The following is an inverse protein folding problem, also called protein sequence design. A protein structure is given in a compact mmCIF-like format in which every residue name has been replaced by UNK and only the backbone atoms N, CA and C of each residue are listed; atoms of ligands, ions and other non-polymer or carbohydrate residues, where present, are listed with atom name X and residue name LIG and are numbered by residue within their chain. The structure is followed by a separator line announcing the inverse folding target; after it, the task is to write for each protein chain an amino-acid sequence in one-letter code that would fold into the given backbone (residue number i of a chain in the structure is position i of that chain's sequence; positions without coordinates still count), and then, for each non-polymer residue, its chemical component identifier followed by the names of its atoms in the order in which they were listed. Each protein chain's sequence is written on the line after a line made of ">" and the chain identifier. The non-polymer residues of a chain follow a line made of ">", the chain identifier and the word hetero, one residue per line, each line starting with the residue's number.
data_IF_805836068100
#
_entry.id   IF_805836068100
#
_cell.length_a   1.000
_cell.length_b   1.000
_cell.length_c   1.000
_cell.angle_alpha   90.00
_cell.angle_beta   90.00
_cell.angle_gamma   90.00
#
_symmetry.space_group_name_H-M   'P 1'
#
loop_
_entity.id
_entity.type
_entity.pdbx_description
1 polymer ?
#
# COMPACT_ATOMS: atom_id res chain seq x y z
N UNK A 1 51.04 -5.08 4.78
CA UNK A 1 49.57 -6.03 6.24
C UNK A 1 48.23 -5.13 6.05
N UNK A 2 48.65 -3.58 6.40
CA UNK A 2 47.61 -2.89 6.69
C UNK A 2 46.90 -2.52 5.56
N UNK A 3 46.62 -2.80 4.23
CA UNK A 3 46.05 -3.06 3.56
C UNK A 3 44.76 -4.53 3.21
N UNK A 4 44.98 -5.31 3.91
CA UNK A 4 44.40 -6.43 3.89
C UNK A 4 43.34 -6.02 5.53
N UNK A 5 43.69 -5.47 6.47
CA UNK A 5 42.96 -5.13 7.56
C UNK A 5 41.44 -4.08 6.91
N UNK A 6 42.30 -3.04 6.34
CA UNK A 6 41.47 -2.27 5.68
C UNK A 6 40.46 -2.74 4.84
N UNK A 7 40.35 -3.53 3.92
CA UNK A 7 39.48 -3.64 3.25
C UNK A 7 38.43 -5.03 4.03
N UNK A 8 39.14 -5.65 5.09
CA UNK A 8 38.02 -6.43 5.78
C UNK A 8 37.03 -5.41 7.10
N UNK A 9 37.85 -4.14 7.13
CA UNK A 9 36.97 -3.72 8.13
C UNK A 9 36.08 -2.94 7.52
N UNK A 10 35.99 -2.48 5.98
CA UNK A 10 34.99 -2.27 5.47
C UNK A 10 33.90 -2.84 4.87
N UNK A 11 34.62 -4.53 4.39
CA UNK A 11 33.52 -5.53 4.00
C UNK A 11 32.52 -5.79 5.59
N UNK A 12 32.98 -5.23 6.61
CA UNK A 12 32.13 -5.54 7.44
C UNK A 12 31.30 -4.75 7.90
N UNK A 13 31.83 -3.82 8.02
CA UNK A 13 30.56 -2.32 7.75
C UNK A 13 29.62 -2.36 6.58
N UNK A 14 29.93 -2.71 5.83
CA UNK A 14 29.20 -2.71 4.51
C UNK A 14 28.18 -3.76 4.71
N UNK A 15 28.21 -5.38 5.44
CA UNK A 15 27.19 -6.53 5.48
C UNK A 15 26.76 -5.65 6.64
N UNK A 16 26.96 -4.87 7.58
CA UNK A 16 25.76 -4.92 8.74
C UNK A 16 24.77 -4.05 8.10
N UNK A 17 25.72 -2.67 7.30
CA UNK A 17 24.20 -1.82 6.72
C UNK A 17 23.54 -2.48 6.18
N UNK A 18 23.66 -3.77 5.13
CA UNK A 18 22.88 -4.38 3.90
C UNK A 18 22.13 -5.41 5.17
N UNK A 19 22.50 -6.30 6.12
CA UNK A 19 21.90 -6.69 6.90
C UNK A 19 20.69 -5.76 7.68
N UNK A 20 20.84 -4.37 8.18
CA UNK A 20 20.11 -3.52 8.56
C UNK A 20 19.20 -2.88 8.03
N UNK A 21 19.23 -2.25 6.57
CA UNK A 21 18.64 -2.03 5.60
C UNK A 21 17.61 -3.61 5.24
N UNK A 22 18.01 -4.21 4.98
CA UNK A 22 17.42 -5.66 4.16
C UNK A 22 16.14 -5.68 5.27
N UNK A 23 16.58 -5.50 7.10
CA UNK A 23 15.90 -5.99 7.96
C UNK A 23 14.83 -4.79 7.81
N UNK A 24 15.24 -3.64 7.85
CA UNK A 24 13.84 -2.58 7.88
C UNK A 24 12.97 -2.70 6.84
N UNK A 25 13.48 -3.27 5.86
CA UNK A 25 12.55 -3.78 4.40
C UNK A 25 11.46 -4.37 4.57
N UNK A 26 11.88 -5.48 5.35
CA UNK A 26 11.54 -6.54 5.24
C UNK A 26 9.87 -6.71 7.20
N UNK A 27 10.79 -5.78 7.89
CA UNK A 27 9.79 -5.22 8.62
C UNK A 27 8.33 -4.29 8.35
N UNK A 28 8.79 -3.36 7.12
CA UNK A 28 8.21 -3.06 6.68
C UNK A 28 7.18 -3.47 5.45
N UNK A 29 8.00 -4.59 4.61
CA UNK A 29 6.80 -5.19 3.75
C UNK A 29 6.01 -6.00 4.19
N UNK A 30 6.27 -6.86 5.49
CA UNK A 30 5.54 -8.05 6.32
C UNK A 30 4.19 -7.18 6.33
N UNK A 31 3.64 -6.37 7.06
CA UNK A 31 2.46 -5.80 7.20
C UNK A 31 2.02 -5.21 5.72
N UNK A 32 2.54 -4.66 4.81
CA UNK A 32 1.53 -4.42 3.97
C UNK A 32 1.13 -6.23 2.91
N UNK A 33 2.16 -6.99 3.21
CA UNK A 33 1.62 -8.19 2.56
C UNK A 33 0.63 -9.05 3.47
N UNK A 34 0.35 -9.02 4.43
CA UNK A 34 -0.28 -9.50 5.32
C UNK A 34 -1.56 -8.59 5.05
N UNK A 35 -2.36 -7.07 4.67
CA UNK A 35 -2.72 -6.43 4.39
C UNK A 35 -2.99 -6.82 3.13
N UNK A 36 -2.32 -7.34 1.88
CA UNK A 36 -2.66 -7.84 0.72
C UNK A 36 -3.25 -8.97 0.70
N UNK A 37 -3.31 -9.74 1.47
CA UNK A 37 -3.51 -11.01 1.80
C UNK A 37 -4.83 -11.03 2.14
N UNK A 38 -5.58 -10.18 2.85
CA UNK A 38 -7.16 -9.67 2.85
C UNK A 38 -7.68 -9.07 1.76
N UNK A 39 -7.01 -8.80 0.54
CA UNK A 39 -7.51 -7.95 -0.50
C UNK A 39 -7.02 -9.53 -1.69
N UNK A 40 -6.54 -10.31 -1.17
CA UNK A 40 -6.43 -11.75 -2.05
C UNK A 40 -7.78 -12.63 -2.46
N UNK A 41 -8.68 -12.59 -1.84
CA UNK A 41 -9.84 -13.34 -2.31
C UNK A 41 -9.86 -12.77 -3.72
N UNK A 42 -10.05 -11.57 -3.95
CA UNK A 42 -10.45 -10.57 -4.72
C UNK A 42 -9.20 -10.78 -5.78
N UNK A 43 -8.39 -11.42 -5.88
CA UNK A 43 -7.50 -11.31 -6.82
C UNK A 43 -6.17 -10.33 -6.85
N UNK A 44 -5.64 -10.05 -5.97
CA UNK A 44 -4.62 -9.08 -5.52
C UNK A 44 -3.46 -10.25 -5.07
N UNK A 45 -2.09 -9.90 -5.43
CA UNK A 45 -1.12 -10.27 -5.21
C UNK A 45 -0.63 -9.98 -4.23
N UNK A 46 -0.51 -10.94 -3.04
CA UNK A 46 -0.05 -10.42 -1.78
C UNK A 46 1.51 -10.62 -1.88
N UNK A 47 1.87 -11.21 -2.74
CA UNK A 47 3.57 -11.19 -2.62
C UNK A 47 4.37 -10.01 -3.67
N UNK A 48 3.08 -9.34 -4.16
CA UNK A 48 3.80 -8.03 -4.33
C UNK A 48 4.24 -6.89 -3.54
N UNK A 49 3.75 -7.16 -1.88
CA UNK A 49 4.58 -5.99 -1.04
C UNK A 49 5.82 -6.46 -1.08
N UNK A 50 6.51 -7.42 -1.33
CA UNK A 50 7.83 -7.32 -1.83
C UNK A 50 8.49 -7.03 -2.68
N UNK A 51 7.79 -6.37 -3.88
CA UNK A 51 8.46 -5.77 -4.95
C UNK A 51 8.25 -4.42 -4.93
N UNK A 52 9.39 -3.06 -4.62
CA UNK A 52 9.03 -1.82 -4.48
C UNK A 52 8.02 -1.11 -5.45
N UNK A 53 8.42 -1.43 -6.53
CA UNK A 53 7.75 -1.01 -8.04
C UNK A 53 6.24 -1.14 -7.95
N UNK A 54 6.21 -2.81 -8.26
CA UNK A 54 4.84 -3.68 -8.17
C UNK A 54 3.66 -3.12 -7.02
N UNK A 55 4.66 -3.15 -5.77
CA UNK A 55 3.63 -2.96 -4.62
C UNK A 55 2.77 -1.78 -4.77
N UNK A 56 3.49 -0.49 -4.98
CA UNK A 56 2.34 0.78 -5.93
C UNK A 56 1.28 0.37 -6.41
N UNK A 57 1.35 -0.49 -7.66
CA UNK A 57 0.26 -1.06 -8.29
C UNK A 57 -0.79 -1.46 -7.96
N UNK A 58 -0.29 -2.73 -6.80
CA UNK A 58 -1.08 -3.44 -6.25
C UNK A 58 -1.85 -2.29 -5.46
N UNK A 59 -1.21 -1.41 -4.64
CA UNK A 59 -1.74 -0.62 -3.67
C UNK A 59 -2.65 0.52 -4.65
N UNK A 60 -2.37 0.81 -5.38
CA UNK A 60 -3.73 1.66 -6.31
C UNK A 60 -4.59 0.45 -6.67
N UNK A 61 -4.67 -1.02 -6.94
CA UNK A 61 -5.72 -1.69 -7.11
C UNK A 61 -6.62 -1.67 -5.78
N UNK A 62 -5.65 -2.08 -4.87
CA UNK A 62 -6.51 -2.29 -3.43
C UNK A 62 -7.67 -0.49 -2.95
N UNK A 63 -6.38 0.23 -3.51
CA UNK A 63 -7.26 1.61 -3.11
C UNK A 63 -8.63 2.06 -4.17
N UNK A 64 -8.99 1.10 -5.33
CA UNK A 64 -9.48 1.50 -6.13
C UNK A 64 -9.56 2.78 -7.44
N UNK A 65 -7.72 2.75 -7.59
CA UNK A 65 -7.29 4.02 -8.45
C UNK A 65 -7.02 3.59 -9.66
N UNK A 66 -6.84 4.05 -10.67
CA UNK A 66 -6.76 3.61 -12.05
C UNK A 66 -5.88 3.23 -12.07
N UNK A 67 -5.09 2.34 -12.78
CA UNK A 67 -3.47 1.95 -13.27
C UNK A 67 -2.49 3.68 -13.73
N UNK A 68 -3.57 4.44 -14.47
CA UNK A 68 -3.08 5.71 -14.77
C UNK A 68 -2.01 6.44 -13.83
N UNK A 69 -2.96 6.30 -12.39
CA UNK A 69 -2.24 7.03 -11.08
C UNK A 69 -0.72 6.57 -10.95
N UNK A 70 -0.48 5.51 -11.94
CA UNK A 70 0.81 4.71 -11.69
C UNK A 70 1.99 6.00 -12.31
N UNK A 71 1.53 7.14 -12.96
CA UNK A 71 2.15 8.44 -12.79
C UNK A 71 3.05 9.13 -11.86
N UNK A 72 2.46 8.90 -10.41
CA UNK A 72 2.95 9.35 -9.48
C UNK A 72 4.41 8.26 -9.14
N UNK A 73 4.72 7.28 -9.09
CA UNK A 73 5.77 6.99 -9.44
C UNK A 73 7.38 8.04 -9.79
N UNK A 74 6.40 8.43 -11.13
CA UNK A 74 7.43 9.54 -11.53
C UNK A 74 7.92 10.64 -10.15
N UNK A 75 6.92 10.80 -9.83
CA UNK A 75 6.89 12.12 -8.46
C UNK A 75 8.21 11.32 -7.74
N UNK A 76 8.11 10.00 -7.47
CA UNK A 76 8.93 9.39 -6.99
C UNK A 76 10.64 9.75 -6.90
N UNK A 77 10.73 9.65 -8.36
CA UNK A 77 11.71 10.07 -9.20
C UNK A 77 12.31 11.76 -9.15
N UNK A 78 11.44 12.25 -9.67
CA UNK A 78 11.18 13.70 -9.41
C UNK A 78 11.66 14.46 -8.45
N UNK A 79 10.98 13.72 -7.17
CA UNK A 79 11.64 14.14 -5.29
C UNK A 79 12.98 13.90 -5.05
N UNK A 80 13.38 12.48 -5.89
CA UNK A 80 15.08 12.26 -5.43
C UNK A 80 16.02 13.57 -5.83
N UNK A 81 15.32 14.30 -7.35
CA UNK A 81 16.25 15.03 -8.10
C UNK A 81 15.80 16.05 -7.81
N UNK A 82 14.84 16.96 -7.23
CA UNK A 82 14.42 18.18 -6.87
C UNK A 82 13.09 17.80 -6.18
N UNK A 83 13.40 17.75 -4.39
CA UNK A 83 12.72 17.22 -3.66
C UNK A 83 11.58 18.39 -3.17
N UNK A 84 11.97 19.66 -3.27
CA UNK A 84 11.03 20.73 -2.86
C UNK A 84 9.37 20.42 -3.94
N UNK A 85 9.80 20.13 -5.18
CA UNK A 85 9.26 19.98 -6.43
C UNK A 85 8.39 18.23 -6.48
N UNK A 86 8.99 17.56 -5.93
CA UNK A 86 8.51 16.08 -6.00
C UNK A 86 7.85 16.15 -4.98
N UNK A 87 8.51 16.38 -3.66
CA UNK A 87 8.14 15.50 -2.30
C UNK A 87 6.21 16.30 -2.06
N UNK A 88 6.37 17.21 -2.28
CA UNK A 88 4.93 17.58 -1.80
C UNK A 88 3.19 17.01 -2.30
N UNK A 89 3.57 17.18 -3.80
CA UNK A 89 2.89 16.39 -4.70
C UNK A 89 2.89 15.12 -4.58
N UNK A 90 4.04 14.39 -4.40
CA UNK A 90 4.08 13.10 -3.85
C UNK A 90 3.25 12.77 -2.57
N UNK A 91 3.78 13.59 -1.68
CA UNK A 91 3.00 13.53 -0.30
C UNK A 91 1.47 13.50 -0.44
N UNK A 92 0.78 14.59 -1.19
CA UNK A 92 -0.07 14.50 -1.51
C UNK A 92 -1.43 13.49 -1.97
N UNK A 93 -0.89 13.35 -3.36
CA UNK A 93 -1.16 11.63 -3.74
C UNK A 93 -1.06 10.26 -2.45
N UNK A 94 -0.38 10.25 -1.72
CA UNK A 94 -0.11 9.27 -1.08
C UNK A 94 -1.38 9.60 0.08
N UNK A 95 -0.95 10.79 0.60
CA UNK A 95 -2.55 10.49 1.78
C UNK A 95 -3.66 10.26 0.76
N UNK A 96 -4.01 10.81 -0.19
CA UNK A 96 -5.18 10.45 -1.21
C UNK A 96 -5.49 8.34 -1.39
N UNK A 97 -4.32 8.09 -1.71
CA UNK A 97 -4.49 6.22 -1.52
C UNK A 97 -4.88 6.00 -0.56
N UNK A 98 -3.45 6.43 0.50
CA UNK A 98 -3.81 5.63 2.04
C UNK A 98 -5.48 5.94 2.60
N UNK A 99 -5.92 7.04 2.09
CA UNK A 99 -7.21 7.12 2.44
C UNK A 99 -8.31 6.56 1.70
N UNK A 100 -8.33 5.53 0.64
CA UNK A 100 -8.55 4.58 -0.37
C UNK A 100 -8.83 3.48 0.42
N UNK A 101 -7.27 3.27 0.70
CA UNK A 101 -6.72 2.08 1.32
C UNK A 101 -7.79 2.14 2.74
N UNK A 102 -7.45 2.97 3.45
CA UNK A 102 -8.74 2.95 4.81
C UNK A 102 -9.63 3.11 4.66
N UNK A 103 -10.63 3.17 3.68
CA UNK A 103 -11.96 2.91 3.34
C UNK A 103 -12.41 1.38 2.95
N UNK A 104 -11.34 1.02 1.82
CA UNK A 104 -11.76 -0.34 1.33
C UNK A 104 -11.35 -1.30 2.46
N UNK A 105 -10.85 -0.82 3.73
CA UNK A 105 -10.50 -1.71 4.81
C UNK A 105 -11.55 -1.53 6.06
N UNK A 106 -12.92 -0.88 5.74
CA UNK A 106 -13.62 0.16 6.18
C UNK A 106 -13.89 0.99 7.59
N UNK A 107 -12.51 1.38 7.49
CA UNK A 107 -11.92 2.47 8.37
C UNK A 107 -11.95 3.97 7.19
N UNK A 108 -12.86 5.61 8.54
CA UNK A 108 -12.94 6.42 8.49
C UNK A 108 -11.33 7.28 7.93
N UNK A 109 -11.59 8.39 8.03
CA UNK A 109 -10.63 9.26 7.44
C UNK A 109 -9.34 9.20 8.72
N UNK A 110 -9.83 9.38 10.33
CA UNK A 110 -8.74 9.07 11.55
C UNK A 110 -7.80 8.34 11.21
N UNK A 111 -8.44 7.07 10.80
CA UNK A 111 -7.18 5.66 10.47
C UNK A 111 -6.56 6.72 9.36
N UNK A 112 -7.25 7.19 8.80
CA UNK A 112 -5.59 7.80 7.19
C UNK A 112 -4.66 8.63 8.34
N UNK A 113 -5.31 9.28 9.09
CA UNK A 113 -4.16 10.07 9.86
C UNK A 113 -2.56 9.01 10.30
N UNK A 114 -3.93 8.24 10.93
CA UNK A 114 -2.60 7.42 12.09
C UNK A 114 -1.64 6.60 10.45
N UNK A 115 -2.36 6.40 9.36
CA UNK A 115 -1.61 5.46 8.44
C UNK A 115 -0.28 6.64 7.44
N UNK A 116 -0.50 7.59 8.00
CA UNK A 116 0.40 8.79 7.51
C UNK A 116 1.70 8.99 8.31
N UNK A 117 0.98 9.01 9.72
CA UNK A 117 1.97 9.59 10.65
C UNK A 117 2.68 8.63 11.24
N UNK A 118 1.90 7.30 11.56
CA UNK A 118 2.54 6.00 12.05
C UNK A 118 2.03 4.94 11.40
N UNK A 119 2.88 4.84 10.09
CA UNK A 119 2.73 4.20 8.86
C UNK A 119 2.74 2.28 9.37
N UNK A 120 4.19 2.03 10.34
CA UNK A 120 4.18 0.78 10.88
C UNK A 120 3.38 0.70 11.50
N UNK A 121 2.81 0.85 12.36
CA UNK A 121 1.80 0.83 13.74
C UNK A 121 0.80 0.37 13.02
N UNK A 122 0.05 1.46 11.67
CA UNK A 122 -1.42 0.97 11.41
C UNK A 122 -1.15 0.45 10.06
N UNK A 123 -0.45 0.14 9.21
CA UNK A 123 -0.05 -1.69 8.46
C UNK A 123 -0.21 -2.53 9.59
N UNK A 124 0.41 -2.86 10.36
CA UNK A 124 0.23 -3.88 11.19
C UNK A 124 -1.17 -3.89 11.85
N UNK A 125 -2.13 -2.81 12.48
CA UNK A 125 -2.98 -2.80 12.61
C UNK A 125 -4.58 -3.20 11.66
N UNK A 126 -4.54 -3.27 10.57
CA UNK A 126 -4.82 -3.73 9.07
C UNK A 126 -4.60 -4.77 9.03
N UNK A 127 -3.55 -5.43 8.95
CA UNK A 127 -2.82 -6.75 8.88
C UNK A 127 -3.60 -7.91 9.99
N UNK A 128 -2.98 -7.53 11.20
CA UNK A 128 -3.03 -8.18 12.30
C UNK A 128 -4.93 -8.05 13.30
N UNK A 129 -4.93 -6.64 12.78
CA UNK A 129 -6.58 -6.55 13.22
C UNK A 129 -7.95 -7.15 12.62
N UNK A 130 -8.99 -7.08 13.51
CA UNK A 130 -10.49 -7.31 12.79
C UNK A 130 -10.49 -6.50 11.14
N UNK A 131 -9.77 -6.00 10.94
CA UNK A 131 -10.36 -5.21 9.66
C UNK A 131 -10.27 -6.11 8.31
N UNK A 132 -11.58 -6.08 7.50
CA UNK A 132 -11.89 -6.92 6.37
C UNK A 132 -11.85 -6.00 5.36
N UNK A 133 -11.28 -6.43 4.47
CA UNK A 133 -11.24 -5.66 3.10
C UNK A 133 -12.59 -6.06 2.30
N UNK A 134 -13.02 -4.54 2.21
CA UNK A 134 -14.43 -4.67 1.78
C UNK A 134 -14.45 -4.54 0.23
N UNK A 135 -13.78 -4.60 -0.22
CA UNK A 135 -13.38 -4.03 -1.55
C UNK A 135 -12.55 -2.84 -2.16
N UNK A 136 -12.71 -2.18 -3.29
CA UNK A 136 -11.73 -0.81 -3.25
C UNK A 136 -12.74 0.37 -3.40
N UNK A 137 -12.59 1.12 -3.14
CA UNK A 137 -13.71 2.49 -2.72
C UNK A 137 -12.87 3.48 -3.27
N UNK A 138 -12.26 3.57 -4.46
CA UNK A 138 -11.52 4.24 -5.17
C UNK A 138 -12.54 4.78 -5.99
N UNK A 139 -12.25 6.16 -7.19
CA UNK A 139 -13.16 6.61 -8.48
C UNK A 139 -13.71 5.14 -9.14
N UNK A 140 -12.47 3.77 -9.43
CA UNK A 140 -12.73 3.23 -10.16
C UNK A 140 -13.40 2.26 -9.22
N UNK A 141 -13.45 2.06 -8.46
CA UNK A 141 -14.66 1.07 -7.57
C UNK A 141 -15.49 -0.20 -8.44
N UNK A 142 -16.64 1.05 -8.56
CA UNK A 142 -17.82 0.87 -9.86
C UNK A 142 -17.45 0.67 -11.10
N UNK A 143 -15.87 0.49 -11.67
CA UNK A 143 -16.00 0.40 -13.65
C UNK A 143 -15.04 -0.52 -13.49
N UNK A 144 -14.59 -1.40 -12.74
CA UNK A 144 -13.63 -2.36 -12.80
C UNK A 144 -13.73 -4.25 -12.68
N UNK A 145 -12.82 -4.71 -12.43
CA UNK A 145 -13.43 -6.27 -12.41
C UNK A 145 -13.97 -6.14 -11.08
N UNK A 146 -13.63 -5.00 -10.23
CA UNK A 146 -14.23 -5.45 -8.98
C UNK A 146 -15.86 -4.62 -8.56
N UNK A 147 -16.22 -4.43 -9.62
CA UNK A 147 -17.78 -3.80 -9.72
C UNK A 147 -18.64 -5.37 -9.30
N UNK A 148 -18.54 -6.37 -9.59
CA UNK A 148 -19.07 -7.60 -9.25
C UNK A 148 -18.79 -7.78 -7.91
N UNK A 149 -18.31 -7.44 -6.63
CA UNK A 149 -17.67 -7.58 -5.31
C UNK A 149 -18.98 -6.84 -4.72
N UNK A 150 -20.12 -7.64 -3.86
CA UNK A 150 -21.21 -7.12 -3.08
C UNK A 150 -20.50 -5.82 -2.56
N UNK A 151 -20.55 -4.22 -2.25
CA UNK A 151 -19.89 -3.44 -0.99
C UNK A 151 -20.86 -3.46 -0.15
N UNK A 152 -20.56 -4.34 1.02
CA UNK A 152 -21.85 -4.23 2.58
C UNK A 152 -22.07 -2.86 2.92
N UNK A 153 -21.65 -1.71 2.28
CA UNK A 153 -22.08 -0.59 2.47
C UNK A 153 -22.79 -0.11 1.54
N UNK A 154 -22.36 -0.19 0.51
CA UNK A 154 -22.92 0.80 -0.82
C UNK A 154 -23.89 -0.08 -2.28
N UNK A 155 -25.21 0.14 -2.14
CA UNK A 155 -25.61 -0.40 -3.43
C UNK A 155 -25.40 -0.40 -4.44
N UNK A 156 -24.71 -1.01 -5.60
CA UNK A 156 -24.80 -0.91 -6.72
C UNK A 156 -25.48 0.35 -7.70
N UNK A 157 -24.93 1.31 -8.31
CA UNK A 157 -25.31 2.09 -9.00
C UNK A 157 -26.08 1.27 -9.79
N UNK A 158 -27.70 1.90 -9.67
CA UNK A 158 -28.67 1.16 -10.09
C UNK A 158 -29.20 -0.32 -10.59
N UNK A 159 -28.34 -1.14 -9.76
CA UNK A 159 -28.78 -2.70 -9.28
C UNK A 159 -29.36 -2.48 -8.25
N UNK A 160 -30.06 -3.81 -9.01
CA UNK A 160 -31.05 -4.56 -8.04
C UNK A 160 -29.80 -5.38 -6.80
N UNK A 161 -30.19 -5.49 -5.83
CA UNK A 161 -29.31 -6.27 -4.59
C UNK A 161 -28.96 -7.68 -4.96
N UNK A 162 -28.30 -8.55 -5.08
CA UNK A 162 -28.29 -10.28 -4.98
C UNK A 162 -28.93 -10.78 -4.11
N UNK A 163 -29.62 -11.45 -4.29
CA UNK A 163 -30.50 -12.32 -3.68
C UNK A 163 -29.59 -13.15 -2.20
N UNK A 164 -29.71 -12.62 -1.12
CA UNK A 164 -29.10 -12.66 -0.03
C UNK A 164 -28.63 -11.55 1.14
N UNK A 165 -29.03 -10.13 0.26
CA UNK A 165 -28.50 -9.00 1.42
C UNK A 165 -29.54 -8.93 2.41
N UNK A 166 -29.42 -8.31 3.60
CA UNK A 166 -30.32 -8.15 4.77
C UNK A 166 -31.04 -6.63 4.07
N UNK A 167 -32.53 -6.21 3.96
CA UNK A 167 -32.96 -5.29 3.88
C UNK A 167 -32.48 -4.20 4.75
#
# INVERSE_FOLDING_TARGET
>A
MGLLTAATSNGGGAAILLVFFLTLYVLFALPVWGTYQKASPQGEPAWAAFVPIYQFIVLLRVAGRPKTWAWFLLLYFAGFVLPVIGLIPLYVVTIIVLNDVSKSFGHGSGFTVGLVLLPIIFWFILWLGKSTYLGPQGPTAAVGPYAAYPNPGYPPPGGVAPPGYPP
#
